data_IF_494537325391
#
_entry.id   IF_494537325391
#
_cell.length_a   1.000
_cell.length_b   1.000
_cell.length_c   1.000
_cell.angle_alpha   90.00
_cell.angle_beta   90.00
_cell.angle_gamma   90.00
#
_symmetry.space_group_name_H-M   'P 1'
#
loop_
_entity.id
_entity.type
_entity.pdbx_description
1 polymer ?
#
# COMPACT_ATOMS: atom_id res chain seq x y z
N UNK A 1 -22.89 -49.71 6.58
CA UNK A 1 -21.95 -49.68 7.13
C UNK A 1 -20.91 -48.77 5.60
N UNK A 2 -20.77 -47.28 5.97
CA UNK A 2 -19.98 -46.76 5.23
C UNK A 2 -18.58 -47.09 5.25
N UNK A 3 -17.87 -47.40 3.94
CA UNK A 3 -16.80 -47.72 4.16
C UNK A 3 -15.15 -46.70 3.99
N UNK A 4 -15.72 -45.25 5.02
CA UNK A 4 -15.04 -44.26 5.10
C UNK A 4 -14.86 -43.63 6.60
N UNK A 5 -15.59 -44.28 7.27
CA UNK A 5 -15.92 -44.19 8.43
C UNK A 5 -14.12 -43.74 9.32
N UNK A 6 -13.20 -44.74 8.81
CA UNK A 6 -11.82 -44.38 9.57
C UNK A 6 -10.83 -44.29 9.04
N UNK A 7 -11.13 -43.38 7.99
CA UNK A 7 -10.24 -42.55 7.14
C UNK A 7 -9.29 -41.91 8.01
N UNK A 8 -9.67 -40.79 9.10
CA UNK A 8 -9.59 -40.03 9.74
C UNK A 8 -8.72 -40.66 11.09
N UNK A 9 -8.86 -41.80 11.29
CA UNK A 9 -7.77 -42.13 12.30
C UNK A 9 -6.46 -42.29 12.21
N UNK A 10 -5.54 -41.84 12.41
CA UNK A 10 -4.12 -41.69 11.25
C UNK A 10 -3.36 -41.13 12.86
N UNK A 11 -2.38 -42.21 12.91
CA UNK A 11 -1.20 -41.54 14.07
C UNK A 11 -0.49 -40.45 13.51
N UNK A 12 -0.74 -40.05 12.31
CA UNK A 12 0.35 -38.74 11.80
C UNK A 12 -0.69 -37.42 11.22
N UNK A 13 -0.80 -36.32 11.34
CA UNK A 13 -1.00 -35.52 11.16
C UNK A 13 -0.89 -35.14 9.52
N UNK A 14 -1.67 -35.26 8.70
CA UNK A 14 -1.32 -34.82 6.96
C UNK A 14 -1.64 -33.51 7.04
N UNK A 15 -0.69 -32.42 5.97
CA UNK A 15 -0.73 -31.28 5.68
C UNK A 15 -1.86 -31.00 5.51
N UNK A 16 -2.90 -31.55 4.93
CA UNK A 16 -4.22 -30.90 5.03
C UNK A 16 -4.95 -30.77 6.64
N UNK A 17 -4.51 -31.62 7.37
CA UNK A 17 -5.54 -31.49 8.64
C UNK A 17 -4.65 -30.85 9.34
N UNK A 18 -3.55 -30.55 9.15
CA UNK A 18 -2.52 -29.33 9.81
C UNK A 18 -3.13 -28.12 9.39
N UNK A 19 -3.30 -27.92 8.15
CA UNK A 19 -3.39 -26.21 7.68
C UNK A 19 -5.15 -26.34 7.89
N UNK A 20 -5.78 -26.97 7.90
CA UNK A 20 -7.55 -26.88 8.01
C UNK A 20 -7.83 -26.61 9.72
N UNK A 21 -7.40 -27.95 10.18
CA UNK A 21 -8.15 -28.30 11.34
C UNK A 21 -7.51 -27.89 12.60
N UNK A 22 -5.79 -27.94 13.00
CA UNK A 22 -5.07 -27.90 14.10
C UNK A 22 -4.30 -26.81 14.47
N UNK A 23 -3.76 -26.09 13.57
CA UNK A 23 -3.45 -24.61 13.70
C UNK A 23 -2.12 -24.70 13.31
N UNK A 24 -2.13 -25.21 11.45
CA UNK A 24 -0.97 -23.86 11.03
C UNK A 24 -1.74 -22.64 11.25
N UNK A 25 -0.57 -21.92 10.90
CA UNK A 25 -0.88 -19.71 11.14
C UNK A 25 -1.87 -19.66 9.86
N UNK A 26 -3.56 -19.44 10.06
CA UNK A 26 -4.42 -19.49 9.47
C UNK A 26 -3.73 -17.96 8.63
N UNK A 27 -3.71 -17.95 7.27
CA UNK A 27 -3.35 -16.79 6.25
C UNK A 27 -4.40 -16.11 6.74
N UNK A 28 -4.29 -15.00 7.06
CA UNK A 28 -5.28 -13.44 7.64
C UNK A 28 -5.23 -13.46 6.18
N UNK A 29 -7.37 -13.60 5.88
CA UNK A 29 -7.71 -13.02 4.49
C UNK A 29 -6.83 -10.96 4.51
N UNK A 30 -5.60 -10.89 4.34
CA UNK A 30 -4.94 -9.92 3.98
C UNK A 30 -5.58 -9.28 2.67
N UNK A 31 -5.78 -8.56 2.52
CA UNK A 31 -6.44 -7.56 1.14
C UNK A 31 -5.09 -7.69 0.55
N UNK A 32 -5.11 -8.06 -0.52
CA UNK A 32 -4.06 -7.93 -1.74
C UNK A 32 -3.31 -6.37 -2.44
N UNK A 33 -4.43 -5.59 -1.62
CA UNK A 33 -3.86 -4.46 -2.14
C UNK A 33 -4.55 -3.50 -0.95
N UNK A 34 -3.08 -2.57 -0.67
CA UNK A 34 -2.83 -2.06 0.83
C UNK A 34 -3.23 -0.18 -0.34
N UNK A 35 -3.96 0.17 0.13
CA UNK A 35 -3.77 1.73 -0.19
C UNK A 35 -2.57 2.51 0.23
N UNK A 36 -1.97 3.57 -0.13
CA UNK A 36 -1.15 4.12 0.33
C UNK A 36 -1.92 5.46 1.11
N UNK A 37 -1.29 5.29 2.32
CA UNK A 37 -1.89 6.32 3.39
C UNK A 37 -1.74 8.02 2.53
N UNK A 38 -2.85 8.44 2.70
CA UNK A 38 -3.05 9.79 2.64
C UNK A 38 -2.14 10.71 3.12
N UNK A 39 -1.33 10.42 4.13
CA UNK A 39 -0.09 11.34 4.81
C UNK A 39 1.34 10.92 3.95
N UNK A 40 1.47 9.98 3.26
CA UNK A 40 2.43 9.79 2.22
C UNK A 40 2.74 9.91 0.76
N UNK A 41 4.33 10.22 0.57
CA UNK A 41 4.55 10.77 -0.83
C UNK A 41 4.83 9.32 -1.36
N UNK A 42 4.00 9.43 -2.88
CA UNK A 42 3.86 8.34 -3.75
C UNK A 42 4.91 7.83 -4.26
N UNK A 43 6.29 8.45 -4.58
CA UNK A 43 7.43 8.57 -4.65
C UNK A 43 8.28 7.94 -3.61
N UNK A 44 8.36 8.17 -2.21
CA UNK A 44 9.61 7.90 -1.32
C UNK A 44 8.50 6.75 -0.34
N UNK A 45 7.23 6.89 -0.32
CA UNK A 45 6.55 6.31 0.54
C UNK A 45 6.79 6.35 1.86
N UNK A 46 6.96 7.60 2.37
CA UNK A 46 7.45 8.56 3.50
C UNK A 46 6.13 9.55 3.84
N UNK A 47 6.12 9.93 5.05
CA UNK A 47 4.92 10.98 5.48
C UNK A 47 5.34 12.40 4.62
N UNK A 48 4.75 13.17 3.78
CA UNK A 48 5.59 14.76 3.35
C UNK A 48 5.24 15.58 4.34
N UNK A 49 5.86 16.68 4.28
CA UNK A 49 6.68 17.28 4.83
C UNK A 49 5.90 19.16 3.66
N UNK A 50 6.30 18.97 3.22
CA UNK A 50 5.96 19.48 2.04
C UNK A 50 4.60 19.18 0.71
N UNK A 51 3.68 18.98 1.17
CA UNK A 51 2.72 18.40 -0.08
C UNK A 51 2.76 19.02 -1.28
N UNK A 52 2.90 18.48 -2.07
CA UNK A 52 2.58 18.94 -3.54
C UNK A 52 1.46 17.94 -3.94
N UNK A 53 0.97 18.19 -5.36
CA UNK A 53 0.42 17.42 -5.92
C UNK A 53 0.20 17.62 -7.39
N UNK A 54 0.56 16.47 -8.42
CA UNK A 54 0.19 17.05 -10.11
C UNK A 54 -1.32 17.17 -10.46
N UNK A 55 -1.90 17.26 -11.60
CA UNK A 55 -2.72 17.50 -12.11
C UNK A 55 -4.01 16.12 -11.78
N UNK A 56 -3.42 14.92 -11.65
CA UNK A 56 -4.14 13.63 -11.43
C UNK A 56 -4.57 13.49 -10.35
N UNK A 57 -3.93 14.54 -9.04
CA UNK A 57 -4.28 14.10 -7.71
C UNK A 57 -3.25 13.26 -7.24
N UNK A 58 -2.16 13.59 -7.65
CA UNK A 58 -1.11 12.42 -6.50
C UNK A 58 -0.12 13.20 -5.94
N UNK A 59 0.20 12.61 -4.48
CA UNK A 59 0.20 13.48 -3.56
C UNK A 59 1.94 13.00 -3.73
N UNK A 60 2.50 14.24 -3.05
CA UNK A 60 4.49 13.72 -3.50
C UNK A 60 4.27 15.06 -2.14
N UNK A 61 5.99 14.84 -2.17
CA UNK A 61 6.75 15.36 -1.16
C UNK A 61 7.60 16.38 -1.70
N UNK A 62 7.74 17.93 -1.64
CA UNK A 62 8.45 18.98 -2.46
C UNK A 62 9.74 18.35 -2.57
N UNK A 63 10.57 18.19 -1.79
CA UNK A 63 12.05 17.68 -1.83
C UNK A 63 12.02 16.43 -2.58
N UNK A 64 10.87 15.24 -2.74
CA UNK A 64 11.52 14.00 -3.47
C UNK A 64 11.57 14.39 -4.62
N UNK A 65 10.19 15.17 -4.90
CA UNK A 65 9.57 15.34 -6.57
C UNK A 65 10.27 16.15 -7.61
N UNK A 66 10.92 17.42 -6.56
CA UNK A 66 11.68 18.59 -7.18
C UNK A 66 12.98 17.96 -8.35
N UNK A 67 13.85 17.21 -7.46
CA UNK A 67 14.98 16.23 -8.08
C UNK A 67 14.47 15.45 -8.82
N UNK A 68 13.39 14.59 -8.94
CA UNK A 68 13.10 14.05 -9.86
C UNK A 68 12.09 14.20 -11.30
N UNK A 69 11.99 15.27 -11.06
CA UNK A 69 11.44 16.03 -12.08
C UNK A 69 12.28 17.08 -12.85
N UNK A 70 13.49 17.24 -12.44
CA UNK A 70 14.88 18.21 -12.99
C UNK A 70 15.99 16.77 -13.71
N UNK A 71 15.57 15.81 -13.15
CA UNK A 71 16.29 14.53 -13.65
C UNK A 71 15.68 13.63 -14.59
N UNK A 72 14.54 13.52 -14.65
CA UNK A 72 14.03 12.97 -15.90
C UNK A 72 12.84 13.74 -16.67
N UNK A 73 12.83 14.75 -15.46
CA UNK A 73 11.28 15.37 -17.10
C UNK A 73 10.09 15.00 -16.88
N UNK A 74 9.50 14.12 -15.95
CA UNK A 74 8.55 13.09 -16.44
C UNK A 74 7.65 12.92 -14.92
N UNK A 75 6.23 12.84 -15.00
CA UNK A 75 5.84 12.08 -13.67
C UNK A 75 5.89 10.60 -13.50
N UNK A 76 6.30 10.16 -12.22
CA UNK A 76 6.99 9.36 -11.75
C UNK A 76 5.74 8.59 -11.47
N UNK A 77 4.60 8.35 -11.73
CA UNK A 77 3.53 7.55 -11.91
C UNK A 77 2.70 7.33 -13.12
N UNK A 78 2.47 8.78 -14.13
CA UNK A 78 1.64 8.33 -15.35
C UNK A 78 2.90 8.10 -16.72
N UNK A 79 4.44 8.80 -16.57
CA UNK A 79 5.52 8.83 -16.91
C UNK A 79 5.18 9.89 -18.24
N UNK A 80 4.26 10.90 -18.31
CA UNK A 80 4.17 11.62 -18.96
C UNK A 80 4.64 13.30 -18.78
N UNK A 81 5.25 13.69 -19.84
CA UNK A 81 6.03 15.04 -19.22
C UNK A 81 5.29 16.11 -19.01
N UNK A 82 6.29 16.40 -17.36
CA UNK A 82 5.61 17.35 -16.35
C UNK A 82 6.83 17.92 -16.10
N UNK A 83 6.54 19.36 -15.86
CA UNK A 83 7.35 20.60 -15.39
C UNK A 83 7.19 20.85 -14.11
N UNK A 84 8.12 21.25 -13.16
CA UNK A 84 8.31 21.89 -12.09
C UNK A 84 6.72 22.50 -11.70
N UNK A 85 6.63 23.50 -12.64
CA UNK A 85 5.74 24.84 -12.57
C UNK A 85 3.95 24.09 -12.31
N UNK A 86 4.22 22.64 -12.48
CA UNK A 86 2.77 22.58 -12.95
C UNK A 86 2.26 21.97 -11.54
N UNK A 87 3.26 21.56 -10.53
CA UNK A 87 3.28 21.42 -9.47
C UNK A 87 2.30 21.94 -8.34
N UNK A 88 1.25 21.89 -8.13
CA UNK A 88 0.39 22.57 -7.01
C UNK A 88 1.29 22.41 -5.74
N UNK A 89 1.27 23.32 -4.95
CA UNK A 89 1.89 23.18 -3.14
C UNK A 89 0.06 23.36 -2.66
N UNK A 90 -0.01 22.12 -1.23
CA UNK A 90 -1.18 22.01 -1.48
C UNK A 90 -0.79 21.92 0.16
N UNK A 91 -1.92 22.99 0.74
CA UNK A 91 -1.92 23.40 2.67
C UNK A 91 -3.10 22.48 3.10
N UNK A 92 -2.15 21.55 3.30
CA UNK A 92 -3.48 20.07 4.29
C UNK A 92 -3.76 20.41 5.61
N UNK A 93 -4.91 20.50 5.77
CA UNK A 93 -5.06 20.85 7.79
C UNK A 93 -5.55 20.07 8.36
N UNK A 94 -4.66 19.60 9.50
CA UNK A 94 -4.75 18.62 10.54
C UNK A 94 -6.57 18.90 11.20
N UNK A 95 -6.57 17.54 11.33
CA UNK A 95 -7.84 17.59 12.29
C UNK A 95 -7.61 17.52 14.35
N UNK A 96 -8.47 17.84 14.59
CA UNK A 96 -8.13 17.68 16.44
C UNK A 96 -7.28 16.08 16.33
N UNK A 97 -7.91 15.46 16.28
CA UNK A 97 -7.27 13.75 16.42
C UNK A 97 -5.91 13.80 15.20
N UNK A 98 -5.45 14.38 15.28
CA UNK A 98 -3.87 14.79 14.40
C UNK A 98 -4.14 13.85 12.94
N UNK A 99 -5.04 13.84 12.44
CA UNK A 99 -5.38 12.92 10.99
C UNK A 99 -5.42 14.22 10.14
N UNK A 100 -4.40 13.83 8.89
CA UNK A 100 -4.49 15.16 7.73
C UNK A 100 -6.16 14.84 6.92
N UNK A 101 -6.78 15.92 6.59
CA UNK A 101 -7.88 16.02 6.20
C UNK A 101 -8.13 17.14 5.07
#
# INVERSE_FOLDING_TARGET
MGKKQHQKDKLYLTSKEWKEDRGGLKKKDIPKFFRLPFECCCLSFHPYKDPCCNKDGFLFDLLNVVPFIEKFGIDPISGEQTTIKELIKLNIAKNSNGKFQ
#
